data_IF_681158833210
#
_entry.id   IF_681158833210
#
_cell.length_a   1.000
_cell.length_b   1.000
_cell.length_c   1.000
_cell.angle_alpha   90.00
_cell.angle_beta   90.00
_cell.angle_gamma   90.00
#
_symmetry.space_group_name_H-M   'P 1'
#
loop_
_entity.id
_entity.type
_entity.pdbx_description
1 polymer ?
#
# COMPACT_ATOMS: atom_id res chain seq x y z
N UNK A 1 -12.11 -8.53 -1.11
CA UNK A 1 -12.89 -7.28 -1.71
C UNK A 1 -11.68 -6.37 -2.39
N UNK A 2 -10.71 -6.01 -1.47
CA UNK A 2 -9.55 -5.06 -2.38
C UNK A 2 -9.20 -5.95 -3.72
N UNK A 3 -9.01 -7.53 -3.99
CA UNK A 3 -8.70 -8.16 -4.79
C UNK A 3 -9.46 -7.96 -5.83
N UNK A 4 -10.87 -7.86 -5.46
CA UNK A 4 -12.15 -8.01 -7.19
C UNK A 4 -11.99 -6.09 -7.40
N UNK A 5 -11.56 -4.92 -6.50
CA UNK A 5 -11.35 -3.80 -6.85
C UNK A 5 -10.36 -3.48 -7.69
N UNK A 6 -8.81 -4.30 -7.29
CA UNK A 6 -7.90 -3.58 -7.98
C UNK A 6 -7.86 -4.57 -9.35
N UNK A 7 -8.98 -5.58 -9.71
CA UNK A 7 -8.68 -6.43 -10.89
C UNK A 7 -9.65 -5.46 -11.57
N UNK A 8 -11.10 -4.98 -11.63
CA UNK A 8 -11.59 -4.20 -12.23
C UNK A 8 -11.15 -2.63 -12.73
N UNK A 9 -10.38 -2.44 -11.66
CA UNK A 9 -9.65 -0.95 -11.45
C UNK A 9 -9.06 -0.67 -12.43
N UNK A 10 -8.03 -1.38 -13.49
CA UNK A 10 -7.59 -1.43 -14.32
C UNK A 10 -8.14 -1.12 -15.69
N UNK A 11 -9.46 -1.91 -16.08
CA UNK A 11 -10.20 -1.72 -17.17
C UNK A 11 -11.43 -0.54 -17.28
N UNK A 12 -11.76 -0.51 -15.83
CA UNK A 12 -12.62 0.39 -15.52
C UNK A 12 -12.37 1.95 -16.02
N UNK A 13 -10.70 1.86 -15.25
CA UNK A 13 -10.21 3.33 -15.18
C UNK A 13 -9.69 3.94 -17.00
N UNK A 14 -9.51 2.84 -17.67
CA UNK A 14 -9.33 2.98 -19.22
C UNK A 14 -10.58 3.29 -19.93
N UNK A 15 -11.23 2.77 -19.38
CA UNK A 15 -12.96 3.17 -20.67
C UNK A 15 -13.56 4.29 -19.82
N UNK A 16 -13.99 4.59 -18.56
CA UNK A 16 -14.67 5.63 -17.54
C UNK A 16 -13.59 7.08 -17.67
N UNK A 17 -12.08 7.02 -17.74
CA UNK A 17 -11.22 7.93 -16.65
C UNK A 17 -11.03 7.94 -15.10
N UNK A 18 -10.38 8.13 -14.61
CA UNK A 18 -9.80 8.01 -13.51
C UNK A 18 -10.23 8.99 -12.42
N UNK A 19 -10.78 9.97 -13.05
CA UNK A 19 -12.00 11.23 -11.74
C UNK A 19 -12.82 10.30 -11.46
N UNK A 20 -14.04 9.72 -12.27
CA UNK A 20 -15.36 8.82 -11.81
C UNK A 20 -15.00 8.07 -11.51
N UNK A 21 -14.31 7.21 -11.31
CA UNK A 21 -13.53 6.13 -10.84
C UNK A 21 -13.09 6.56 -9.32
N UNK A 22 -12.51 7.04 -9.02
CA UNK A 22 -12.09 7.82 -7.39
C UNK A 22 -13.48 8.33 -6.63
N UNK A 23 -14.21 9.14 -7.80
CA UNK A 23 -15.26 9.42 -7.19
C UNK A 23 -16.56 7.84 -6.74
N UNK A 24 -16.56 7.35 -7.76
CA UNK A 24 -17.45 5.82 -7.18
C UNK A 24 -16.77 5.19 -6.55
N UNK A 25 -15.94 4.93 -6.26
CA UNK A 25 -14.92 4.58 -5.00
C UNK A 25 -15.10 5.04 -3.55
N UNK A 26 -15.02 6.82 -3.78
CA UNK A 26 -15.35 7.29 -2.52
C UNK A 26 -16.69 7.23 -1.61
N UNK A 27 -18.05 6.73 -3.10
CA UNK A 27 -19.12 6.35 -2.66
C UNK A 27 -19.39 5.23 -2.00
N UNK A 28 -18.65 4.30 -2.86
CA UNK A 28 -18.88 3.09 -2.18
C UNK A 28 -18.46 3.02 -0.68
N UNK A 29 -16.98 3.33 -0.50
CA UNK A 29 -16.57 3.29 0.57
C UNK A 29 -17.20 4.17 1.64
N UNK A 30 -17.84 5.32 1.41
CA UNK A 30 -18.88 5.89 2.38
C UNK A 30 -19.96 5.37 3.04
N UNK A 31 -20.79 4.26 1.65
CA UNK A 31 -21.89 3.81 1.98
C UNK A 31 -21.58 2.73 2.87
N UNK A 32 -20.17 2.09 2.40
CA UNK A 32 -19.40 0.75 3.16
C UNK A 32 -19.13 0.74 4.92
N UNK A 33 -19.16 2.36 4.87
CA UNK A 33 -18.38 2.72 6.13
C UNK A 33 -19.79 2.76 6.91
N UNK A 34 -20.73 3.32 6.45
CA UNK A 34 -22.17 3.87 7.40
C UNK A 34 -22.38 2.16 7.52
N UNK A 35 -23.05 1.65 6.83
CA UNK A 35 -23.43 0.20 6.53
C UNK A 35 -22.79 -0.64 7.73
N UNK A 36 -21.75 -0.79 7.69
CA UNK A 36 -21.02 -1.47 8.62
C UNK A 36 -20.85 -0.93 10.03
N UNK A 37 -21.22 0.12 10.68
CA UNK A 37 -21.57 0.66 11.43
C UNK A 37 -22.93 0.33 11.91
N UNK A 38 -24.43 -0.13 11.28
CA UNK A 38 -25.25 -0.33 11.19
C UNK A 38 -25.68 -2.07 11.52
N UNK A 39 -24.79 -2.77 10.81
CA UNK A 39 -24.55 -4.10 10.82
C UNK A 39 -24.85 -4.78 11.81
N UNK A 40 -26.39 -5.28 12.07
CA UNK A 40 -26.83 -6.24 12.90
C UNK A 40 -26.22 -7.42 13.55
N UNK A 41 -25.56 -8.01 12.41
CA UNK A 41 -25.20 -9.47 11.98
C UNK A 41 -24.15 -8.97 11.60
N UNK A 42 -23.44 -10.67 11.74
CA UNK A 42 -21.78 -11.50 11.64
C UNK A 42 -21.69 -11.14 9.19
N UNK A 43 -22.76 -11.27 8.95
CA UNK A 43 -23.09 -11.36 7.58
C UNK A 43 -23.27 -10.19 6.62
N UNK A 44 -24.29 -8.91 7.20
CA UNK A 44 -24.27 -7.84 6.77
C UNK A 44 -23.01 -7.19 7.05
N UNK A 45 -22.16 -7.63 7.82
CA UNK A 45 -21.14 -6.71 8.56
C UNK A 45 -19.84 -7.36 7.31
N UNK A 46 -19.34 -8.18 7.22
CA UNK A 46 -18.83 -8.97 6.02
C UNK A 46 -19.32 -8.67 4.67
N UNK A 47 -20.69 -8.37 4.38
CA UNK A 47 -20.99 -7.59 2.89
C UNK A 47 -20.56 -6.55 2.58
N UNK A 48 -20.35 -5.48 3.68
CA UNK A 48 -20.07 -4.05 3.71
C UNK A 48 -18.48 -3.73 3.81
N UNK A 49 -17.90 -4.97 4.16
CA UNK A 49 -16.59 -4.74 4.49
C UNK A 49 -16.00 -5.24 3.05
N UNK A 50 -16.79 -6.50 2.39
CA UNK A 50 -16.32 -6.66 1.19
C UNK A 50 -16.54 -5.46 -0.10
N UNK A 51 -17.28 -4.54 -0.08
CA UNK A 51 -17.51 -3.61 -0.61
C UNK A 51 -16.82 -2.28 -0.35
N UNK A 52 -16.39 -2.09 1.09
CA UNK A 52 -15.19 -1.30 1.73
C UNK A 52 -14.04 -1.61 0.69
N UNK A 53 -14.06 -3.00 1.03
CA UNK A 53 -12.61 -3.45 0.22
C UNK A 53 -12.12 -3.19 -1.20
N UNK A 54 -13.23 -3.29 -1.83
CA UNK A 54 -13.32 -3.24 -3.46
C UNK A 54 -13.31 -1.47 -3.52
N UNK A 55 -14.08 -0.78 -2.94
CA UNK A 55 -13.59 0.66 -3.15
C UNK A 55 -11.94 1.16 -2.63
N UNK A 56 -11.53 0.48 -1.97
CA UNK A 56 -9.53 0.07 -1.49
C UNK A 56 -9.01 -0.01 -2.64
N UNK A 57 -9.73 -1.37 -2.85
CA UNK A 57 -9.17 -1.85 -4.12
C UNK A 57 -8.63 -1.23 -5.44
N UNK A 58 -10.00 -0.32 -5.49
CA UNK A 58 -9.99 0.69 -7.03
C UNK A 58 -9.06 2.17 -6.42
N UNK A 59 -9.48 2.44 -5.67
CA UNK A 59 -8.61 4.06 -5.47
C UNK A 59 -7.08 3.64 -5.00
N UNK A 60 -6.43 2.61 -4.38
CA UNK A 60 -5.34 2.30 -4.24
C UNK A 60 -4.22 1.77 -5.68
N UNK A 61 -5.43 1.66 -7.01
CA UNK A 61 -4.79 1.37 -8.32
C UNK A 61 -4.74 2.66 -9.23
N UNK A 62 -6.06 3.29 -9.24
CA UNK A 62 -6.31 4.41 -9.62
C UNK A 62 -5.77 5.92 -8.84
N UNK A 63 -4.87 6.41 -7.59
CA UNK A 63 -5.36 7.26 -7.52
C UNK A 63 -3.66 7.59 -7.63
N UNK A 64 -2.63 6.95 -7.47
CA UNK A 64 -0.96 6.64 -8.27
C UNK A 64 -1.42 6.78 -9.38
N UNK A 65 -2.18 6.20 -10.18
CA UNK A 65 -1.68 6.20 -11.69
C UNK A 65 -2.56 7.83 -11.65
N UNK A 66 -3.18 8.58 -11.68
CA UNK A 66 -3.47 9.44 -11.67
C UNK A 66 -2.79 10.21 -11.47
N UNK A 67 -2.29 10.76 -10.03
CA UNK A 67 -1.03 11.09 -10.03
C UNK A 67 0.19 11.10 -10.69
N UNK A 68 0.69 9.75 -11.37
CA UNK A 68 1.29 9.55 -12.22
C UNK A 68 1.62 10.12 -13.93
N UNK A 69 -0.07 10.78 -14.21
CA UNK A 69 -0.49 10.97 -15.57
C UNK A 69 -0.49 12.65 -15.45
N UNK A 70 -0.65 12.68 -14.30
CA UNK A 70 -0.80 14.49 -13.83
C UNK A 70 0.35 15.14 -13.97
N UNK A 71 1.57 14.31 -13.06
CA UNK A 71 2.90 14.86 -12.30
C UNK A 71 3.95 15.12 -13.39
N UNK A 72 4.77 16.28 -13.85
CA UNK A 72 5.42 16.39 -15.00
C UNK A 72 6.98 15.30 -14.32
N UNK A 73 7.49 14.47 -15.23
CA UNK A 73 8.21 13.34 -14.98
C UNK A 73 9.34 14.23 -13.81
N UNK A 74 9.89 15.18 -14.07
CA UNK A 74 10.70 15.59 -12.90
C UNK A 74 10.55 15.63 -11.23
N UNK A 75 9.38 15.57 -11.31
CA UNK A 75 9.15 15.43 -9.56
C UNK A 75 7.63 13.92 -9.31
N UNK A 76 7.49 13.27 -10.37
CA UNK A 76 6.69 12.27 -10.53
C UNK A 76 7.00 11.70 -8.94
N UNK A 77 8.38 11.07 -8.69
CA UNK A 77 8.94 10.03 -8.05
C UNK A 77 8.21 10.94 -6.47
N UNK A 78 8.66 12.17 -6.51
CA UNK A 78 8.40 13.12 -4.80
C UNK A 78 6.65 12.83 -4.91
N UNK A 79 5.64 13.21 -5.71
CA UNK A 79 4.08 12.96 -5.88
C UNK A 79 3.54 11.57 -5.24
N UNK A 80 4.14 10.33 -6.18
CA UNK A 80 4.01 9.25 -5.73
C UNK A 80 4.99 8.76 -4.47
N UNK A 81 5.67 9.23 -3.77
CA UNK A 81 5.77 9.20 -2.24
C UNK A 81 4.85 9.87 -0.99
N UNK A 82 4.42 11.34 -1.96
CA UNK A 82 3.09 11.57 -1.08
C UNK A 82 2.21 10.54 -0.71
N UNK A 83 2.01 10.28 -1.78
CA UNK A 83 0.51 9.09 -1.69
C UNK A 83 1.16 8.06 -0.63
N UNK A 84 2.27 7.56 -0.59
CA UNK A 84 2.61 6.42 0.64
C UNK A 84 2.55 7.54 2.09
N UNK A 85 3.25 8.57 2.29
CA UNK A 85 2.55 9.84 3.21
C UNK A 85 1.50 9.75 3.76
N UNK A 86 0.46 9.75 2.81
CA UNK A 86 -1.17 10.25 3.03
C UNK A 86 -1.32 8.91 3.77
N UNK A 87 -0.94 7.60 2.96
CA UNK A 87 -1.71 6.52 3.43
C UNK A 87 -1.76 6.16 4.94
N UNK A 88 -0.05 6.22 5.76
CA UNK A 88 0.44 6.54 6.74
C UNK A 88 -0.04 7.35 7.81
N UNK A 89 -0.43 8.34 7.16
CA UNK A 89 -1.04 9.73 7.85
C UNK A 89 -2.60 8.90 8.00
N UNK A 90 -3.21 8.23 7.18
CA UNK A 90 -4.78 8.18 7.19
C UNK A 90 -4.36 6.88 8.34
N UNK A 91 -3.73 6.17 8.60
CA UNK A 91 -3.32 4.72 9.34
C UNK A 91 -3.33 5.95 10.79
N UNK A 92 -2.18 6.56 11.11
CA UNK A 92 -2.05 6.87 12.17
C UNK A 92 -3.66 8.01 12.66
N UNK A 93 -4.07 8.35 12.00
CA UNK A 93 -5.58 9.35 12.53
C UNK A 93 -6.27 8.07 12.84
N UNK A 94 -6.74 7.36 11.98
CA UNK A 94 -7.51 6.39 12.18
C UNK A 94 -7.32 5.72 13.55
N UNK A 95 -5.95 5.15 14.40
CA UNK A 95 -5.45 4.82 15.50
C UNK A 95 -5.99 5.75 16.63
N UNK A 96 -5.67 6.89 16.45
CA UNK A 96 -5.85 8.03 17.18
C UNK A 96 -7.46 8.29 17.79
N UNK A 97 -8.05 8.75 16.49
CA UNK A 97 -9.88 7.97 16.40
C UNK A 97 -10.57 6.88 17.20
N UNK A 98 -9.61 6.08 17.05
CA UNK A 98 -9.90 4.99 17.35
C UNK A 98 -10.14 4.94 19.05
N UNK A 99 -8.43 5.01 19.02
CA UNK A 99 -8.12 5.14 20.52
C UNK A 99 -9.15 6.01 21.57
N UNK A 100 -9.48 7.56 20.59
CA UNK A 100 -10.67 8.66 21.20
C UNK A 100 -11.71 8.03 21.73
N UNK A 101 -12.58 7.43 20.74
CA UNK A 101 -13.44 6.57 20.70
C UNK A 101 -13.81 5.68 22.07
N UNK A 102 -12.70 5.15 22.29
CA UNK A 102 -12.30 3.65 23.38
C UNK A 102 -13.07 4.21 25.11
N UNK A 103 -13.70 3.89 25.82
CA UNK A 103 -13.99 4.08 26.97
C UNK A 103 -12.91 3.08 27.66
N UNK A 104 -12.27 3.51 28.77
CA UNK A 104 -11.86 2.15 29.57
C UNK A 104 -12.53 1.33 30.10
N UNK A 105 -12.52 0.24 30.02
CA UNK A 105 -13.58 -1.24 31.10
C UNK A 105 -12.99 -0.85 32.29
N UNK A 106 -14.08 -0.43 33.25
CA UNK A 106 -14.13 -0.74 34.54
C UNK A 106 -14.46 -1.68 34.73
N UNK A 107 -13.13 -2.78 35.53
CA UNK A 107 -13.25 -4.48 36.18
C UNK A 107 -14.34 -5.09 36.63
N UNK A 108 -15.13 -3.83 37.39
CA UNK A 108 -16.57 -4.21 37.50
C UNK A 108 -18.04 -4.35 36.69
N UNK A 109 -17.85 -4.15 35.30
CA UNK A 109 -18.42 -3.96 34.29
C UNK A 109 -18.66 -5.39 33.59
N UNK A 110 -19.69 -6.18 33.15
CA UNK A 110 -19.69 -7.01 32.26
C UNK A 110 -19.19 -6.44 30.95
N UNK A 111 -18.06 -7.11 30.45
CA UNK A 111 -17.65 -7.17 29.25
C UNK A 111 -18.02 -6.52 28.04
N UNK A 112 -18.84 -7.76 28.05
CA UNK A 112 -20.29 -7.53 27.10
C UNK A 112 -21.44 -6.25 26.91
N UNK A 113 -21.37 -5.66 28.08
CA UNK A 113 -21.65 -4.25 28.17
C UNK A 113 -21.06 -3.43 27.95
N UNK A 114 -20.25 -3.58 27.97
CA UNK A 114 -19.21 -1.92 27.74
C UNK A 114 -19.60 -1.41 26.11
N UNK A 115 -19.32 0.18 26.69
CA UNK A 115 -19.75 0.43 25.53
C UNK A 115 -18.81 0.09 24.81
N UNK A 116 -17.47 0.14 24.43
CA UNK A 116 -16.68 -0.53 23.35
C UNK A 116 -16.86 -1.77 22.35
N UNK A 117 -17.79 -2.43 23.08
CA UNK A 117 -18.88 -3.99 22.49
C UNK A 117 -20.23 -3.31 22.29
N UNK A 118 -20.54 -2.42 22.99
CA UNK A 118 -22.41 -2.17 22.14
C UNK A 118 -22.21 -0.99 21.59
N UNK A 119 -21.49 -0.23 21.18
CA UNK A 119 -21.66 1.03 20.17
C UNK A 119 -20.26 2.09 19.60
N UNK A 120 -19.16 1.74 20.93
CA UNK A 120 -17.77 2.19 19.97
C UNK A 120 -17.41 1.59 19.41
N UNK A 121 -17.08 0.60 18.63
CA UNK A 121 -16.78 -0.12 17.73
C UNK A 121 -17.52 0.58 16.28
N UNK A 122 -18.89 1.14 16.74
CA UNK A 122 -19.88 1.41 15.60
C UNK A 122 -19.75 3.13 14.95
N UNK A 123 -18.93 3.91 16.32
CA UNK A 123 -18.39 5.14 15.86
C UNK A 123 -17.12 4.92 15.04
N UNK A 124 -16.15 3.82 15.00
CA UNK A 124 -15.20 4.05 14.61
C UNK A 124 -15.72 3.80 13.31
N UNK A 125 -16.31 2.75 13.07
CA UNK A 125 -16.89 2.94 11.23
C UNK A 125 -17.01 4.26 10.69
N UNK A 126 -18.35 4.91 11.20
CA UNK A 126 -18.79 5.66 11.16
C UNK A 126 -18.17 6.68 10.62
N UNK A 127 -17.33 7.42 11.67
CA UNK A 127 -15.75 7.97 11.57
C UNK A 127 -14.84 8.36 10.29
N UNK A 128 -14.95 6.67 9.75
CA UNK A 128 -14.18 6.51 9.00
C UNK A 128 -14.63 6.97 7.37
N UNK A 129 -16.35 7.32 7.02
CA UNK A 129 -17.28 8.44 6.00
C UNK A 129 -16.21 10.00 6.26
N UNK A 130 -16.36 9.98 7.56
CA UNK A 130 -16.19 11.67 7.13
C UNK A 130 -14.86 11.85 6.53
N UNK A 131 -13.39 11.40 6.32
CA UNK A 131 -12.55 10.92 5.68
C UNK A 131 -12.37 10.92 3.88
N UNK A 132 -13.24 9.89 3.47
CA UNK A 132 -13.74 9.41 2.59
C UNK A 132 -14.66 10.20 1.96
N UNK A 133 -15.73 11.13 2.51
CA UNK A 133 -16.70 12.75 2.00
C UNK A 133 -15.67 13.67 1.93
N UNK A 134 -14.81 13.93 2.65
CA UNK A 134 -13.97 15.05 1.96
C UNK A 134 -12.80 14.74 0.85
N UNK A 135 -12.34 13.31 0.61
CA UNK A 135 -11.97 12.84 -0.47
C UNK A 135 -12.73 13.06 -1.44
N UNK A 136 -14.36 12.38 -1.04
CA UNK A 136 -15.20 12.81 -2.62
C UNK A 136 -15.52 14.23 -3.27
N UNK A 137 -15.10 15.36 -1.83
CA UNK A 137 -15.29 16.37 -2.90
C UNK A 137 -14.34 16.85 -3.14
N UNK A 138 -12.86 16.83 -2.81
CA UNK A 138 -12.02 17.35 -3.05
C UNK A 138 -11.83 16.92 -4.92
N UNK A 139 -12.17 15.22 -5.05
CA UNK A 139 -11.89 14.96 -6.13
C UNK A 139 -13.03 15.56 -7.30
N UNK A 140 -14.02 15.77 -6.91
CA UNK A 140 -14.99 16.62 -7.47
C UNK A 140 -14.02 17.85 -8.59
N UNK A 141 -13.55 18.69 -7.88
CA UNK A 141 -12.46 19.72 -8.37
C UNK A 141 -11.37 19.65 -9.23
N UNK A 142 -10.58 18.30 -9.26
CA UNK A 142 -9.54 17.93 -9.72
C UNK A 142 -10.19 17.80 -10.83
N UNK A 143 -9.25 18.12 -12.40
CA UNK A 143 -9.49 17.60 -13.62
C UNK A 143 -9.87 16.21 -13.96
N UNK A 144 -10.35 15.92 -15.07
CA UNK A 144 -9.72 14.53 -15.49
C UNK A 144 -8.28 14.27 -15.62
N UNK A 145 -7.34 13.20 -15.73
CA UNK A 145 -6.19 12.91 -16.19
C UNK A 145 -6.07 13.37 -18.00
N UNK A 146 -5.51 14.28 -18.33
CA UNK A 146 -4.80 14.78 -18.92
C UNK A 146 -4.37 13.47 -20.42
N UNK A 147 -3.60 12.25 -19.93
CA UNK A 147 -3.06 11.29 -20.41
C UNK A 147 -4.00 10.74 -21.01
N UNK A 148 -5.19 10.58 -20.29
CA UNK A 148 -6.61 9.50 -20.42
C UNK A 148 -7.42 10.66 -21.90
N UNK A 149 -7.54 11.87 -21.09
CA UNK A 149 -8.12 12.94 -22.19
C UNK A 149 -7.76 12.84 -23.54
N UNK A 150 -6.45 12.81 -24.14
CA UNK A 150 -5.46 12.83 -25.16
C UNK A 150 -5.40 11.31 -25.66
N UNK A 151 -5.62 10.58 -25.01
CA UNK A 151 -6.19 9.16 -25.32
C UNK A 151 -7.55 9.20 -26.16
N UNK A 152 -8.53 9.38 -25.67
CA UNK A 152 -9.71 9.06 -26.05
C UNK A 152 -10.09 10.37 -26.86
N UNK A 153 -9.48 11.06 -28.05
CA UNK A 153 -9.41 12.19 -28.78
C UNK A 153 -10.02 13.38 -28.19
N UNK A 154 -9.85 13.42 -26.68
CA UNK A 154 -10.34 14.84 -26.02
C UNK A 154 -9.04 16.13 -25.86
N UNK A 155 -8.31 16.19 -27.06
CA UNK A 155 -6.98 16.72 -27.01
C UNK A 155 -6.71 18.28 -26.27
N UNK A 156 -8.19 19.17 -26.80
CA UNK A 156 -7.92 20.35 -26.56
C UNK A 156 -8.15 20.28 -25.19
N UNK A 157 -9.25 19.95 -24.20
CA UNK A 157 -9.37 19.56 -22.75
C UNK A 157 -8.06 19.14 -22.13
N UNK A 158 -7.03 18.18 -22.96
CA UNK A 158 -6.14 17.90 -22.23
C UNK A 158 -4.64 19.05 -22.43
N UNK A 159 -4.65 19.72 -23.55
CA UNK A 159 -4.07 20.66 -23.55
C UNK A 159 -4.31 22.08 -22.67
N UNK A 160 -5.10 21.73 -22.51
CA UNK A 160 -5.37 23.20 -21.57
C UNK A 160 -5.78 22.42 -20.02
N UNK A 161 -5.27 21.54 -19.68
CA UNK A 161 -4.49 20.88 -17.99
C UNK A 161 -3.20 21.00 -17.77
N UNK A 162 -2.75 20.63 -19.23
CA UNK A 162 -1.30 20.65 -19.53
C UNK A 162 -0.92 21.91 -19.05
N UNK A 163 -0.90 22.71 -20.11
CA UNK A 163 -0.96 24.28 -20.22
C UNK A 163 -1.18 25.09 -18.48
N UNK A 164 -1.67 24.65 -17.75
CA UNK A 164 -2.06 24.79 -16.35
C UNK A 164 -0.75 24.44 -15.78
N UNK A 165 -0.58 23.43 -15.90
CA UNK A 165 0.83 22.45 -15.35
C UNK A 165 1.81 23.10 -15.68
N UNK A 166 2.47 23.59 -16.81
CA UNK A 166 3.80 23.85 -17.06
C UNK A 166 3.55 24.85 -18.55
N UNK A 167 2.92 25.52 -18.96
CA UNK A 167 2.04 26.43 -19.59
C UNK A 167 2.28 25.95 -21.35
N UNK A 168 2.09 26.85 -21.92
CA UNK A 168 1.71 26.12 -23.71
C UNK A 168 2.91 25.09 -24.48
N UNK A 169 3.96 25.32 -23.88
CA UNK A 169 4.86 24.59 -24.92
C UNK A 169 4.93 23.14 -24.72
N UNK A 170 4.56 22.91 -22.83
CA UNK A 170 4.99 22.15 -22.28
C UNK A 170 3.72 20.95 -22.79
N UNK A 171 2.64 22.08 -22.68
CA UNK A 171 1.18 20.75 -23.18
C UNK A 171 1.42 20.49 -24.33
N UNK A 172 2.12 21.09 -25.85
CA UNK A 172 2.26 20.58 -27.12
C UNK A 172 3.03 19.56 -26.96
N UNK A 173 4.25 19.52 -26.43
CA UNK A 173 4.75 18.36 -25.91
C UNK A 173 4.21 17.32 -25.49
N UNK A 174 3.76 17.21 -24.39
CA UNK A 174 3.40 16.22 -24.00
C UNK A 174 1.84 15.32 -24.18
N UNK A 175 0.84 16.24 -25.17
CA UNK A 175 0.48 16.16 -26.05
C UNK A 175 0.81 15.26 -27.10
N UNK A 176 2.09 15.64 -27.95
CA UNK A 176 2.87 14.90 -29.02
C UNK A 176 2.85 13.78 -28.69
N UNK A 177 3.77 13.43 -27.26
CA UNK A 177 4.54 12.54 -26.61
C UNK A 177 3.26 11.02 -26.88
N UNK A 178 2.12 11.83 -25.99
CA UNK A 178 1.08 10.42 -25.71
C UNK A 178 0.66 10.36 -27.17
N UNK A 179 0.52 11.33 -27.84
CA UNK A 179 -0.32 10.96 -29.75
C UNK A 179 0.90 9.90 -30.21
N UNK A 180 2.07 9.71 -29.98
CA UNK A 180 3.09 9.13 -30.45
C UNK A 180 2.71 7.78 -30.35
N UNK A 181 3.18 7.65 -28.65
CA UNK A 181 2.61 6.48 -28.13
C UNK A 181 1.41 5.79 -28.03
N UNK A 182 0.52 6.52 -28.52
CA UNK A 182 -0.92 5.88 -29.05
C UNK A 182 -0.70 5.35 -30.06
N UNK A 183 0.23 5.94 -31.40
CA UNK A 183 0.34 5.33 -32.69
C UNK A 183 1.30 3.69 -32.62
N UNK A 184 2.22 3.75 -31.68
CA UNK A 184 2.71 2.79 -31.45
C UNK A 184 1.98 1.20 -30.62
N UNK A 185 1.23 1.99 -29.50
CA UNK A 185 0.27 1.39 -29.21
C UNK A 185 -0.17 0.14 -29.63
N UNK A 186 -1.17 1.04 -30.76
CA UNK A 186 -1.72 0.48 -31.68
C UNK A 186 -1.62 -0.66 -32.53
N UNK A 187 -0.12 -0.78 -33.11
CA UNK A 187 0.24 -1.83 -33.62
C UNK A 187 1.26 -2.84 -32.74
N UNK A 188 1.22 -2.57 -31.62
CA UNK A 188 1.54 -3.44 -30.80
C UNK A 188 0.13 -4.18 -30.04
N UNK A 189 -0.49 -4.76 -30.11
CA UNK A 189 -1.44 -5.79 -28.82
C UNK A 189 -0.34 -6.37 -27.91
N UNK A 190 0.05 -5.44 -26.91
CA UNK A 190 1.22 -6.31 -26.12
C UNK A 190 -0.34 -7.45 -25.28
N UNK A 191 -0.20 -8.18 -25.56
CA UNK A 191 -1.07 -8.74 -24.32
C UNK A 191 -0.92 -9.52 -23.50
N UNK A 192 -1.43 -9.00 -21.82
CA UNK A 192 -1.00 -9.96 -20.68
C UNK A 192 0.35 -10.87 -20.92
N UNK A 193 -0.23 -11.64 -21.79
CA UNK A 193 0.97 -12.86 -22.34
C UNK A 193 2.27 -12.99 -22.70
N UNK A 194 1.66 -11.43 -23.79
CA UNK A 194 3.31 -11.28 -23.56
C UNK A 194 4.16 -10.15 -22.72
N UNK A 195 3.88 -10.21 -21.75
CA UNK A 195 3.81 -9.54 -20.61
C UNK A 195 5.44 -10.54 -19.69
N UNK A 196 4.75 -12.40 -19.81
CA UNK A 196 5.39 -13.45 -19.49
C UNK A 196 6.25 -14.12 -20.37
N UNK A 197 6.99 -13.11 -21.59
CA UNK A 197 7.51 -14.11 -22.62
C UNK A 197 9.06 -13.46 -22.69
N UNK A 198 9.98 -14.17 -23.14
CA UNK A 198 11.56 -13.42 -23.39
C UNK A 198 12.27 -13.02 -22.20
N UNK A 199 12.87 -11.88 -22.32
CA UNK A 199 13.68 -11.26 -21.56
C UNK A 199 12.86 -10.07 -20.86
N UNK A 200 11.40 -9.85 -20.92
CA UNK A 200 10.15 -9.11 -20.02
C UNK A 200 10.05 -10.02 -18.88
N UNK A 201 9.89 -11.19 -18.91
CA UNK A 201 9.79 -12.31 -18.13
C UNK A 201 10.61 -12.02 -16.90
N UNK A 202 11.50 -12.27 -16.78
CA UNK A 202 12.65 -11.78 -15.57
C UNK A 202 12.16 -10.30 -15.40
N UNK A 203 11.80 -9.42 -15.13
CA UNK A 203 11.74 -7.68 -14.73
C UNK A 203 10.24 -8.30 -14.20
N UNK A 204 9.27 -8.83 -14.83
CA UNK A 204 7.68 -8.73 -14.26
C UNK A 204 8.14 -10.23 -12.47
N UNK A 205 8.77 -10.94 -12.53
CA UNK A 205 8.87 -11.24 -11.57
C UNK A 205 9.72 -11.24 -10.91
N UNK A 206 10.78 -9.89 -10.93
CA UNK A 206 11.32 -9.37 -9.95
C UNK A 206 10.48 -8.53 -9.44
N UNK A 207 9.38 -7.49 -10.11
CA UNK A 207 8.47 -6.67 -9.64
C UNK A 207 6.84 -7.68 -8.70
N UNK A 208 6.72 -9.01 -8.86
CA UNK A 208 6.01 -9.50 -8.35
C UNK A 208 6.70 -9.68 -7.42
N UNK A 209 7.95 -10.78 -7.03
CA UNK A 209 8.77 -10.95 -5.44
C UNK A 209 8.51 -9.98 -4.87
N UNK A 210 8.96 -8.43 -5.48
CA UNK A 210 9.07 -7.85 -4.72
C UNK A 210 7.78 -7.13 -4.42
N UNK A 211 7.00 -7.16 -4.82
CA UNK A 211 5.48 -7.01 -4.31
C UNK A 211 4.72 -7.72 -3.08
N UNK A 212 5.04 -8.97 -3.20
CA UNK A 212 4.99 -10.60 -2.56
C UNK A 212 5.82 -10.04 -1.12
N UNK A 213 7.20 -9.90 -1.21
CA UNK A 213 7.72 -9.16 -0.28
C UNK A 213 7.88 -9.09 0.62
N UNK A 214 7.25 -7.28 -0.07
CA UNK A 214 6.82 -6.46 0.75
C UNK A 214 5.34 -6.80 1.93
N UNK A 215 4.47 -7.41 1.47
CA UNK A 215 3.54 -7.76 2.28
C UNK A 215 3.86 -9.11 3.50
N UNK A 216 4.87 -10.08 2.74
CA UNK A 216 4.91 -11.30 3.23
C UNK A 216 6.48 -11.09 4.74
N UNK A 217 7.10 -9.64 4.69
CA UNK A 217 7.92 -9.45 5.63
C UNK A 217 7.31 -9.03 7.02
N UNK A 218 5.93 -10.00 7.21
CA UNK A 218 4.81 -9.90 8.29
C UNK A 218 4.61 -8.17 8.81
N UNK A 219 4.76 -7.20 8.11
CA UNK A 219 4.49 -5.96 8.72
C UNK A 219 3.20 -5.79 9.03
N UNK A 220 1.93 -6.53 7.90
CA UNK A 220 0.65 -6.09 7.93
C UNK A 220 0.29 -7.02 9.14
N UNK A 221 0.88 -7.88 9.17
CA UNK A 221 0.33 -9.03 10.73
C UNK A 221 0.20 -8.11 12.04
N UNK A 222 1.33 -6.87 11.86
CA UNK A 222 1.50 -6.29 13.69
C UNK A 222 0.26 -5.39 13.44
N UNK A 223 0.05 -4.91 12.26
CA UNK A 223 -1.01 -3.64 11.99
C UNK A 223 -2.67 -4.58 12.74
N UNK A 224 -2.74 -5.71 11.85
CA UNK A 224 -4.12 -6.23 11.46
C UNK A 224 -4.24 -7.02 12.79
N UNK A 225 -3.46 -7.42 13.48
CA UNK A 225 -3.33 -8.51 15.10
C UNK A 225 -2.64 -7.89 16.22
N UNK A 226 -2.41 -6.37 16.14
CA UNK A 226 -1.56 -5.44 17.14
C UNK A 226 -2.58 -6.06 18.14
N UNK A 227 -3.60 -6.20 18.75
CA UNK A 227 -4.43 -6.84 19.81
C UNK A 227 -3.65 -8.00 20.64
N UNK A 228 -3.54 -9.12 18.99
CA UNK A 228 -3.42 -10.43 19.71
C UNK A 228 -1.96 -10.34 20.17
N UNK A 229 -0.95 -9.73 19.51
CA UNK A 229 0.65 -9.23 19.41
C UNK A 229 0.76 -8.62 20.93
N UNK A 230 0.00 -7.57 21.21
CA UNK A 230 0.36 -7.08 22.61
C UNK A 230 -0.45 -7.57 23.34
N UNK A 231 -1.33 -8.72 23.71
CA UNK A 231 -1.76 -9.56 24.55
C UNK A 231 -0.96 -10.53 25.20
N UNK A 232 -0.11 -11.06 23.50
CA UNK A 232 0.49 -12.25 24.03
C UNK A 232 2.17 -11.57 24.60
N UNK A 233 2.54 -10.23 24.44
CA UNK A 233 3.78 -9.61 25.25
C UNK A 233 3.34 -9.25 26.64
N UNK A 234 1.83 -9.37 27.21
CA UNK A 234 1.52 -8.85 28.54
C UNK A 234 0.69 -7.80 28.98
N UNK A 235 0.20 -7.11 27.73
CA UNK A 235 -0.45 -5.91 27.83
C UNK A 235 -1.89 -5.77 28.17
N UNK A 236 -2.11 -5.10 29.07
CA UNK A 236 -3.77 -5.16 29.40
C UNK A 236 -4.19 -4.31 28.05
N UNK A 237 -5.98 -4.47 27.79
CA UNK A 237 -6.55 -4.25 26.73
C UNK A 237 -7.09 -2.55 26.55
N UNK A 238 -6.94 -2.37 28.22
CA UNK A 238 -6.74 -0.69 28.07
C UNK A 238 -5.26 0.14 27.34
N UNK A 239 -4.27 -0.14 27.60
CA UNK A 239 -3.27 -0.12 26.93
C UNK A 239 -2.71 -0.43 25.46
N UNK A 240 -3.50 -1.24 25.15
CA UNK A 240 -3.24 -1.66 23.70
C UNK A 240 -3.57 -0.58 22.70
N UNK A 241 -4.53 0.26 22.50
CA UNK A 241 -5.31 1.35 21.59
C UNK A 241 -3.63 2.47 21.88
N UNK A 242 -3.51 2.80 22.93
CA UNK A 242 -2.24 3.47 23.05
C UNK A 242 -0.96 3.15 22.49
N UNK A 243 -1.00 1.62 22.62
CA UNK A 243 0.51 0.90 22.22
C UNK A 243 0.43 1.38 20.70
N UNK A 244 -0.68 0.96 20.03
CA UNK A 244 -1.42 1.08 18.96
C UNK A 244 -0.53 2.74 17.96
N UNK A 245 -0.85 3.39 18.94
CA UNK A 245 -0.90 4.74 18.39
C UNK A 245 0.01 4.87 18.19
N UNK A 246 1.14 4.58 19.40
CA UNK A 246 2.88 4.98 19.45
C UNK A 246 3.52 3.90 18.13
N UNK A 247 3.11 2.81 17.68
CA UNK A 247 3.51 2.20 16.42
C UNK A 247 3.19 2.90 15.12
N UNK A 248 1.81 3.97 14.97
CA UNK A 248 1.56 4.95 14.19
C UNK A 248 2.31 5.90 13.89
N UNK A 249 2.39 6.23 14.69
CA UNK A 249 3.41 7.74 14.76
C UNK A 249 4.84 7.28 14.71
N UNK A 250 5.70 6.31 14.96
CA UNK A 250 6.48 5.93 15.00
C UNK A 250 6.56 5.15 13.02
N UNK A 251 5.52 4.81 12.85
CA UNK A 251 5.73 4.58 11.35
C UNK A 251 5.64 6.04 10.36
N UNK A 252 4.96 6.62 11.06
CA UNK A 252 4.76 8.36 10.00
C UNK A 252 6.03 9.08 10.04
N UNK A 253 6.73 8.98 11.43
CA UNK A 253 8.10 9.66 11.58
C UNK A 253 9.37 8.75 10.55
N UNK A 254 9.28 7.52 10.46
CA UNK A 254 10.38 6.86 9.93
C UNK A 254 9.48 6.44 8.44
N UNK A 255 8.46 6.60 7.87
CA UNK A 255 8.61 6.99 6.72
C UNK A 255 9.03 8.51 5.98
N UNK A 256 8.97 9.36 6.69
CA UNK A 256 9.25 10.41 6.28
C UNK A 256 11.14 10.49 6.78
N UNK A 257 11.64 9.78 7.15
CA UNK A 257 13.24 9.35 7.28
C UNK A 257 13.42 8.58 6.07
N UNK A 258 12.28 7.80 5.40
CA UNK A 258 12.93 6.71 4.46
C UNK A 258 12.56 7.62 3.24
N UNK A 259 11.60 8.50 2.92
CA UNK A 259 11.20 9.66 1.64
C UNK A 259 13.15 10.29 1.54
N UNK A 260 13.60 10.73 2.89
CA UNK A 260 14.39 11.63 2.70
C UNK A 260 15.82 10.60 2.50
N UNK A 261 15.72 9.58 2.96
CA UNK A 261 17.11 8.53 2.35
C UNK A 261 17.00 7.82 1.33
N UNK A 262 16.18 7.83 0.79
CA UNK A 262 16.17 7.03 -0.62
C UNK A 262 16.81 7.51 -1.71
N UNK A 263 16.94 8.82 -1.81
CA UNK A 263 17.93 9.74 -2.80
C UNK A 263 18.91 9.17 -2.11
N UNK A 264 19.83 9.29 -1.13
CA UNK A 264 20.79 9.33 -0.88
C UNK A 264 21.83 8.25 -0.97
N UNK A 265 20.56 7.19 -0.87
CA UNK A 265 21.35 6.06 0.32
C UNK A 265 21.42 4.31 -1.31
N UNK A 266 20.19 5.07 -2.27
CA UNK A 266 20.24 3.86 -3.52
C UNK A 266 18.78 3.27 -3.09
N UNK A 267 18.16 2.53 -3.99
CA UNK A 267 16.56 1.45 -3.75
C UNK A 267 17.45 0.38 -3.15
N UNK A 268 18.64 -0.13 -3.57
CA UNK A 268 18.47 -1.41 -3.42
C UNK A 268 19.47 -2.09 -2.08
N UNK A 269 20.36 -0.46 -1.75
CA UNK A 269 20.84 -0.63 -0.62
C UNK A 269 19.98 -0.49 0.78
N UNK A 270 18.51 0.01 0.39
CA UNK A 270 17.27 0.33 1.22
C UNK A 270 17.24 -0.83 1.26
N UNK A 271 16.17 -1.30 0.13
CA UNK A 271 16.12 -2.86 0.44
C UNK A 271 16.47 -4.24 1.11
N UNK A 272 17.82 -4.19 0.84
CA UNK A 272 18.56 -5.09 1.27
C UNK A 272 19.16 -4.77 2.76
N UNK A 273 19.09 -3.49 3.44
CA UNK A 273 18.96 -3.14 5.05
C UNK A 273 17.24 -3.15 5.62
N UNK A 274 16.73 -3.18 4.73
CA UNK A 274 15.41 -3.73 5.31
C UNK A 274 15.17 -4.79 5.84
N UNK A 275 15.35 -5.73 4.63
CA UNK A 275 15.11 -7.03 4.93
C UNK A 275 15.70 -7.83 6.13
N UNK A 276 17.59 -7.25 5.85
CA UNK A 276 18.73 -7.71 7.12
C UNK A 276 17.73 -7.21 8.49
N UNK A 277 17.25 -5.74 8.21
CA UNK A 277 16.83 -5.18 9.78
C UNK A 277 15.70 -6.17 10.15
N UNK A 278 14.72 -6.39 9.47
CA UNK A 278 13.72 -7.38 9.60
C UNK A 278 13.69 -8.74 10.29
N UNK A 279 14.72 -9.35 9.34
CA UNK A 279 15.27 -10.62 9.96
C UNK A 279 15.84 -10.76 11.32
N UNK A 280 16.62 -9.89 11.32
CA UNK A 280 17.38 -9.58 12.62
C UNK A 280 16.48 -9.13 13.96
N UNK A 281 15.50 -8.58 13.60
CA UNK A 281 14.42 -7.95 14.34
C UNK A 281 13.70 -9.34 15.24
N UNK A 282 13.42 -9.95 13.66
CA UNK A 282 11.89 -11.45 14.06
C UNK A 282 12.39 -12.51 15.01
N UNK A 283 14.21 -12.63 14.17
CA UNK A 283 14.73 -13.62 15.12
C UNK A 283 14.89 -13.31 16.59
N UNK A 284 15.08 -12.07 17.18
CA UNK A 284 15.19 -11.54 18.42
C UNK A 284 13.50 -11.72 19.33
N UNK A 285 12.39 -10.74 18.27
CA UNK A 285 11.02 -11.20 18.67
C UNK A 285 10.52 -12.39 18.64
N UNK A 286 11.05 -13.58 18.09
CA UNK A 286 10.73 -14.77 17.92
C UNK A 286 11.18 -15.36 19.31
N UNK A 287 12.29 -15.21 19.61
CA UNK A 287 13.07 -15.65 20.76
C UNK A 287 12.42 -15.00 22.00
N UNK A 288 11.84 -13.83 22.15
CA UNK A 288 11.35 -12.97 22.78
C UNK A 288 9.91 -13.71 23.33
N UNK A 289 9.52 -13.74 22.39
CA UNK A 289 7.75 -14.12 22.71
C UNK A 289 8.14 -16.55 22.99
N UNK A 290 9.19 -16.93 22.46
CA UNK A 290 9.78 -18.13 23.20
C UNK A 290 10.25 -18.31 24.77
N UNK A 291 10.62 -17.38 25.10
CA UNK A 291 11.58 -17.34 26.57
C UNK A 291 10.31 -16.52 27.44
N UNK A 292 9.31 -16.04 26.95
CA UNK A 292 8.50 -15.56 27.19
C UNK A 292 8.41 -14.23 28.25
N UNK A 293 9.20 -13.95 27.02
CA UNK A 293 9.21 -11.85 27.58
C UNK A 293 8.48 -11.51 27.48
N UNK A 294 8.01 -10.51 28.59
CA UNK A 294 6.73 -9.42 28.41
C UNK A 294 7.45 -8.33 28.63
N UNK A 295 6.02 -7.36 28.05
CA UNK A 295 6.59 -5.65 28.89
C UNK A 295 6.92 -5.16 27.47
N UNK A 296 7.68 -4.10 28.27
CA UNK A 296 8.56 -3.20 27.41
C UNK A 296 9.32 -3.49 26.06
N UNK A 297 10.28 -4.64 26.51
CA UNK A 297 10.99 -5.12 25.55
C UNK A 297 10.78 -5.56 24.25
N UNK A 298 9.33 -6.18 24.27
CA UNK A 298 8.54 -6.48 23.27
C UNK A 298 8.02 -5.54 22.38
N UNK A 299 7.40 -4.56 23.07
CA UNK A 299 6.98 -3.30 22.87
C UNK A 299 8.02 -2.54 21.80
N UNK A 300 9.22 -2.36 22.20
CA UNK A 300 10.65 -1.91 21.89
C UNK A 300 10.78 -2.64 20.34
N UNK A 301 10.81 -4.17 20.42
CA UNK A 301 10.80 -4.69 19.26
C UNK A 301 9.97 -4.44 17.93
N UNK A 302 8.85 -4.87 18.65
CA UNK A 302 7.58 -4.43 17.85
C UNK A 302 7.54 -3.09 17.06
N UNK A 303 8.03 -2.45 17.74
CA UNK A 303 8.29 -0.58 17.24
C UNK A 303 9.69 -0.92 16.27
N UNK A 304 10.89 -1.29 16.55
CA UNK A 304 12.15 -1.06 15.93
C UNK A 304 11.29 -2.38 14.30
N UNK A 305 10.52 -3.13 14.59
CA UNK A 305 10.49 -3.63 13.20
C UNK A 305 9.56 -2.60 12.22
N UNK A 306 8.52 -1.84 12.92
CA UNK A 306 7.90 -1.00 12.12
C UNK A 306 8.55 0.12 11.21
N UNK A 307 9.71 0.53 12.35
CA UNK A 307 10.70 1.96 12.08
C UNK A 307 11.35 1.31 10.84
N UNK A 308 12.10 -0.01 10.92
CA UNK A 308 12.45 -0.72 9.83
C UNK A 308 11.96 -0.83 8.23
N UNK A 309 10.79 -1.41 8.80
CA UNK A 309 9.74 -1.27 7.76
C UNK A 309 9.60 -0.07 6.95
N UNK A 310 9.07 0.57 8.04
CA UNK A 310 8.74 2.18 7.43
C UNK A 310 10.12 3.04 6.52
N UNK A 311 11.01 2.72 7.50
CA UNK A 311 12.38 3.56 6.66
C UNK A 311 12.55 2.99 4.76
N UNK A 312 12.44 1.62 5.04
CA UNK A 312 13.11 0.84 3.72
C UNK A 312 11.83 0.10 2.70
N UNK A 313 11.39 -1.50 3.23
CA UNK A 313 10.50 -1.72 2.23
C UNK A 313 9.24 -0.95 2.11
N UNK A 314 8.35 -0.02 2.57
CA UNK A 314 7.11 0.65 2.35
C UNK A 314 6.66 1.30 1.29
N UNK A 315 7.89 2.58 1.61
CA UNK A 315 8.33 3.55 0.20
C UNK A 315 8.83 2.74 -1.08
N UNK A 316 9.49 2.49 -0.24
CA UNK A 316 10.92 2.08 -1.96
C UNK A 316 10.20 1.02 -2.29
N UNK A 317 9.66 0.05 -2.15
CA UNK A 317 8.73 -1.25 -3.43
C UNK A 317 8.12 -0.36 -4.31
N UNK A 318 6.95 1.08 -3.97
CA UNK A 318 6.80 1.45 -4.70
C UNK A 318 7.14 1.83 -5.83
N UNK A 319 8.79 2.81 -5.51
CA UNK A 319 9.48 3.25 -5.97
C UNK A 319 10.17 2.27 -7.22
N UNK A 320 10.61 1.44 -6.59
CA UNK A 320 11.20 0.38 -7.33
C UNK A 320 10.53 -0.50 -8.30
N UNK A 321 9.30 -0.47 -8.16
CA UNK A 321 8.00 -0.91 -9.09
C UNK A 321 8.23 -0.33 -10.21
N UNK A 322 7.78 1.16 -10.18
CA UNK A 322 7.62 2.30 -11.03
C UNK A 322 8.66 2.76 -11.91
N UNK A 323 10.13 2.42 -11.19
CA UNK A 323 11.38 2.47 -12.07
C UNK A 323 12.02 1.25 -13.00
N UNK A 324 11.32 -0.01 -12.66
CA UNK A 324 12.03 -1.09 -12.90
C UNK A 324 11.42 -1.51 -14.32
N UNK A 325 9.99 -0.79 -14.89
CA UNK A 325 9.20 -1.38 -15.72
C UNK A 325 9.32 -0.21 -17.14
N UNK A 326 9.77 -0.58 -18.43
CA UNK A 326 9.54 -0.21 -19.54
C UNK A 326 8.90 1.14 -19.51
N UNK A 327 8.65 2.41 -19.83
CA UNK A 327 7.41 2.96 -20.52
C UNK A 327 6.31 2.15 -20.90
N UNK A 328 6.95 1.24 -22.43
CA UNK A 328 5.50 0.79 -23.23
C UNK A 328 4.73 -0.22 -22.29
N UNK A 329 5.38 -0.91 -21.42
CA UNK A 329 4.43 -1.71 -20.56
C UNK A 329 4.26 -1.65 -18.58
N UNK A 330 4.90 -0.18 -18.72
CA UNK A 330 4.79 -0.12 -17.00
C UNK A 330 3.48 -0.24 -16.74
N UNK A 331 1.88 0.37 -17.31
CA UNK A 331 0.84 0.41 -16.80
C UNK A 331 0.34 -1.00 -16.34
N UNK A 332 0.54 -1.73 -17.18
CA UNK A 332 0.06 -3.62 -17.33
C UNK A 332 0.90 -4.21 -16.27
N UNK A 333 2.27 -3.64 -16.25
CA UNK A 333 3.07 -4.44 -15.31
C UNK A 333 3.13 -4.13 -13.98
N UNK A 334 2.44 -2.72 -13.29
CA UNK A 334 2.63 -2.07 -12.55
C UNK A 334 0.92 -3.21 -11.50
N UNK A 335 0.00 -2.92 -13.01
CA UNK A 335 -1.19 -3.38 -12.38
C UNK A 335 -1.15 -5.25 -11.66
N UNK A 336 0.21 -5.86 -12.58
CA UNK A 336 0.12 -7.35 -12.33
C UNK A 336 0.99 -7.29 -10.73
N UNK A 337 1.98 -6.29 -10.81
CA UNK A 337 2.53 -6.31 -9.15
C UNK A 337 1.63 -6.24 -8.01
N UNK A 338 0.76 -5.30 -8.02
CA UNK A 338 -0.34 -4.51 -7.23
C UNK A 338 -1.48 -5.85 -7.02
N UNK A 339 -1.48 -6.55 -8.37
CA UNK A 339 -2.67 -7.44 -8.00
C UNK A 339 -1.88 -8.75 -7.28
N UNK A 340 -0.86 -8.88 -7.31
CA UNK A 340 0.08 -9.93 -6.47
C UNK A 340 0.30 -9.82 -5.37
N UNK A 341 0.35 -8.07 -4.84
CA UNK A 341 0.68 -7.62 -3.33
C UNK A 341 -0.93 -7.82 -2.95
N UNK A 342 -1.55 -8.00 -3.25
CA UNK A 342 -2.77 -7.25 -2.51
C UNK A 342 -3.50 -9.00 -2.56
N UNK A 343 -2.92 -10.10 -3.27
CA UNK A 343 -3.05 -11.61 -3.45
C UNK A 343 -2.07 -11.88 -1.67
N UNK A 344 -1.00 -11.45 -1.98
CA UNK A 344 -0.10 -11.83 -1.06
C UNK A 344 -0.74 -10.82 0.41
N UNK A 345 -0.97 -10.03 0.37
CA UNK A 345 -1.64 -9.62 1.52
C UNK A 345 -3.12 -10.29 2.29
N UNK A 346 -4.03 -10.64 0.98
CA UNK A 346 -5.04 -11.70 1.52
C UNK A 346 -4.69 -12.79 2.15
N UNK A 347 -3.54 -13.67 1.70
CA UNK A 347 -3.19 -14.62 1.79
C UNK A 347 -2.52 -14.58 3.00
N UNK A 348 -1.60 -13.60 3.77
CA UNK A 348 -0.67 -13.41 4.90
C UNK A 348 -2.21 -13.35 6.20
N UNK A 349 -3.13 -12.63 6.01
CA UNK A 349 -3.91 -11.88 6.51
C UNK A 349 -5.00 -13.01 6.81
N UNK A 350 -5.41 -13.99 6.06
CA UNK A 350 -5.84 -15.18 6.19
C UNK A 350 -5.11 -16.76 6.73
N UNK A 351 -4.13 -16.62 6.36
CA UNK A 351 -3.11 -17.74 7.13
C UNK A 351 -2.67 -17.41 8.48
N UNK A 352 -2.44 -16.15 9.14
CA UNK A 352 -1.69 -15.38 10.63
C UNK A 352 -2.56 -16.31 11.20
N UNK A 353 -4.03 -16.07 11.31
CA UNK A 353 -4.23 -16.84 12.99
C UNK A 353 -4.00 -18.36 12.82
N UNK A 354 -4.00 -19.40 11.40
CA UNK A 354 -3.64 -20.57 11.58
C UNK A 354 -1.72 -20.63 12.01
N UNK A 355 -1.30 -20.06 11.40
CA UNK A 355 0.23 -19.91 11.38
C UNK A 355 0.70 -19.85 13.16
N UNK A 356 -0.36 -18.85 13.37
CA UNK A 356 -0.51 -18.15 15.10
C UNK A 356 -0.78 -19.28 15.95
N UNK A 357 -1.73 -20.18 15.62
CA UNK A 357 -1.98 -21.40 16.44
C UNK A 357 -1.64 -22.62 16.60
N UNK A 358 -0.90 -22.90 15.26
CA UNK A 358 0.14 -24.15 14.92
C UNK A 358 1.36 -23.31 14.95
N UNK A 359 1.66 -22.86 14.94
CA UNK A 359 3.44 -22.41 15.39
C UNK A 359 3.88 -21.43 16.75
N UNK A 360 2.43 -21.03 16.65
CA UNK A 360 2.79 -20.23 18.14
C UNK A 360 2.94 -18.64 17.65
N UNK A 361 3.26 -17.62 18.73
CA UNK A 361 3.43 -16.50 18.51
C UNK A 361 5.08 -16.50 17.72
N UNK A 362 5.62 -17.11 18.88
CA UNK A 362 7.62 -17.69 18.16
C UNK A 362 7.81 -17.77 16.70
N UNK A 363 7.40 -19.37 16.65
CA UNK A 363 7.50 -19.68 15.19
C UNK A 363 6.77 -18.88 13.96
N UNK A 364 5.93 -18.27 14.01
CA UNK A 364 5.53 -17.00 13.17
C UNK A 364 6.45 -16.15 13.11
N UNK A 365 7.15 -15.42 14.04
CA UNK A 365 7.57 -14.55 13.80
C UNK A 365 9.12 -15.04 13.22
N UNK A 366 9.88 -16.41 13.46
CA UNK A 366 10.85 -16.73 12.84
C UNK A 366 10.47 -17.27 11.25
N UNK A 367 9.35 -17.50 11.16
CA UNK A 367 8.88 -17.80 9.71
C UNK A 367 9.01 -16.12 9.06
N UNK A 368 8.59 -15.64 9.39
CA UNK A 368 8.48 -14.32 8.48
C UNK A 368 9.94 -13.57 8.38
N UNK A 369 10.50 -13.65 9.43
CA UNK A 369 12.37 -13.40 9.24
C UNK A 369 13.38 -14.71 8.39
N UNK A 370 12.55 -15.94 8.01
CA UNK A 370 12.98 -16.72 6.96
C UNK A 370 12.84 -16.07 5.88
N UNK A 371 11.20 -15.42 5.46
CA UNK A 371 11.35 -15.20 4.35
C UNK A 371 12.07 -13.37 4.13
N UNK A 372 12.11 -12.61 5.34
CA UNK A 372 12.95 -11.71 4.64
C UNK A 372 14.17 -12.26 4.28
N UNK A 373 15.07 -13.14 5.30
CA UNK A 373 16.02 -13.60 4.64
C UNK A 373 16.27 -14.39 3.21
N UNK A 374 15.18 -14.72 2.88
CA UNK A 374 15.16 -15.35 1.37
C UNK A 374 14.83 -14.47 0.92
N UNK A 375 14.52 -12.90 0.89
CA UNK A 375 14.03 -11.73 0.03
C UNK A 375 15.07 -11.33 0.16
N UNK A 376 16.32 -11.03 0.97
CA UNK A 376 17.65 -10.27 1.03
C UNK A 376 18.38 -11.15 -0.60
N UNK A 377 19.31 -12.29 -0.17
CA UNK A 377 19.70 -13.51 -0.76
C UNK A 377 18.94 -12.82 -2.45
N UNK A 378 17.57 -12.73 -2.90
CA UNK A 378 17.05 -12.79 -3.93
C UNK A 378 17.44 -11.09 -4.63
N UNK A 379 17.19 -10.61 -3.69
CA UNK A 379 16.85 -9.16 -3.76
C UNK A 379 18.90 -8.46 -4.19
N UNK A 380 19.57 -9.33 -3.38
CA UNK A 380 20.79 -9.03 -3.56
C UNK A 380 21.53 -9.44 -5.35
N UNK A 381 20.76 -10.33 -5.65
CA UNK A 381 21.12 -11.40 -6.84
C UNK A 381 20.52 -10.73 -7.84
N UNK A 382 19.49 -10.26 -7.87
CA UNK A 382 18.08 -9.65 -8.91
C UNK A 382 18.43 -8.37 -9.02
N UNK A 383 17.95 -7.61 -8.12
CA UNK A 383 17.70 -6.49 -7.91
C UNK A 383 18.79 -5.31 -8.05
N UNK A 384 19.11 -4.43 -9.44
CA UNK A 384 20.03 -3.44 -9.98
C UNK A 384 19.74 -2.76 -9.08
N UNK A 385 20.59 -1.65 -9.07
CA UNK A 385 20.38 -0.44 -8.40
C UNK A 385 19.41 0.63 -9.25
N UNK A 386 18.74 1.55 -9.28
CA UNK A 386 17.92 2.01 -10.26
C UNK A 386 18.74 3.77 -9.90
N UNK A 387 18.80 4.25 -8.68
CA UNK A 387 19.51 5.35 -8.51
C UNK A 387 20.18 6.02 -9.73
N UNK A 388 19.63 7.30 -9.98
CA UNK A 388 20.52 8.02 -11.43
C UNK A 388 20.31 7.19 -12.38
N UNK A 389 19.97 6.02 -12.87
CA UNK A 389 19.79 5.28 -14.07
C UNK A 389 18.78 5.42 -15.19
N UNK A 390 18.83 5.74 -16.18
CA UNK A 390 17.61 5.88 -17.16
C UNK A 390 16.81 4.22 -17.12
N UNK A 391 15.34 4.30 -17.37
CA UNK A 391 14.84 3.02 -17.79
C UNK A 391 15.48 2.51 -18.67
N UNK A 392 16.00 2.58 -20.18
CA UNK A 392 16.81 1.67 -20.58
C UNK A 392 18.31 1.39 -20.19
N UNK A 393 18.51 2.04 -19.44
CA UNK A 393 20.08 1.32 -18.45
C UNK A 393 19.59 0.43 -17.64
N UNK A 394 18.34 0.37 -17.05
CA UNK A 394 18.24 -0.16 -16.02
C UNK A 394 17.12 -1.83 -17.01
N UNK A 395 16.76 -2.22 -17.77
CA UNK A 395 16.30 -2.67 -18.72
C UNK A 395 17.63 -3.86 -19.82
N UNK A 396 18.59 -2.66 -19.96
CA UNK A 396 20.09 -3.29 -20.73
C UNK A 396 20.64 -3.98 -19.44
N UNK A 397 20.30 -3.27 -18.18
CA UNK A 397 21.32 -4.64 -16.52
C UNK A 397 20.88 -5.63 -16.91
N UNK A 398 19.43 -5.85 -16.44
CA UNK A 398 18.53 -6.52 -16.25
C UNK A 398 18.48 -7.46 -17.34
N UNK A 399 18.10 -7.45 -18.81
CA UNK A 399 18.17 -8.09 -19.71
C UNK A 399 19.35 -8.81 -19.84
N UNK A 400 20.69 -8.37 -19.87
CA UNK A 400 22.15 -8.67 -20.49
C UNK A 400 22.30 -8.86 -21.72
#
# INVERSE_FOLDING_TARGET
GCLIGVTIAGSLADKHGRKPLMMIAAMIFIAASIGTGFSHNISTLIAYRIFGGIAIGIASTVSPMYISEISPAAVRGKFVSINQLTTVLGILSAQIVNWLIAKPIISTENFLMSWNVQTGWRWMFWVCAVPALLYFIMVFFIPESPRWMTINNKSEKAFKVFSKLGGKQYAEAQVNEVLSTKGESSKDNTSLKSLFQGKMKKIIIIGIVIAVLQQWCGINVIFNYAQEIFSSAGYHVSDMLFNIVITGVVNVIFTFVGMYTVDKLGRKSLMLLGTVGLTSIYAILGAGYYFKVTGIPMLVLVVLAIACYAMTLAPITWVVISELFPNRVRAKAMSVSTFALWTACFILTFTFPLLNKGLGAYGTFWLYGLICLSGFFFLRKNLPETKGKSLEEIEKEIVG
#
